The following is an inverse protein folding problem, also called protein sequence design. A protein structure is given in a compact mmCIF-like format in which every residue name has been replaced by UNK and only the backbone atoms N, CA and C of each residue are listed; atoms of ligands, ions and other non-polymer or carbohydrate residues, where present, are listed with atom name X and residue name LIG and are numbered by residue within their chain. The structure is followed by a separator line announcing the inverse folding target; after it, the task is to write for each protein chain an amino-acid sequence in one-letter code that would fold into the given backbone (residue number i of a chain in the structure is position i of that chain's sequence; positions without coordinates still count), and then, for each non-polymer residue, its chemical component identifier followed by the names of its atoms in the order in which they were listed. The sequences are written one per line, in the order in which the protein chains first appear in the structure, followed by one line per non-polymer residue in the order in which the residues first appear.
data_IF_103133424055
#
_entry.id   IF_103133424055
#
_cell.length_a   1.000
_cell.length_b   1.000
_cell.length_c   1.000
_cell.angle_alpha   90.00
_cell.angle_beta   90.00
_cell.angle_gamma   90.00
#
_symmetry.space_group_name_H-M   'P 1'
#
loop_
_entity.id
_entity.type
_entity.pdbx_description
1 polymer ?
#
# COMPACT_ATOMS: atom_id res chain seq x y z
N UNK A 1 -3.53 -8.21 8.73
CA UNK A 1 -4.08 -7.80 7.65
C UNK A 1 -2.62 -7.42 6.73
N UNK A 2 -1.72 -7.08 7.40
CA UNK A 2 -0.26 -6.99 7.04
C UNK A 2 0.22 -8.01 5.72
N UNK A 3 0.01 -9.16 6.11
CA UNK A 3 0.79 -9.99 5.49
C UNK A 3 -0.25 -9.97 4.21
N UNK A 4 -1.42 -10.15 3.70
CA UNK A 4 -2.34 -10.52 3.25
C UNK A 4 -2.00 -9.11 1.89
N UNK A 5 -0.97 -8.18 1.73
CA UNK A 5 -0.52 -7.27 0.97
C UNK A 5 0.13 -8.26 0.28
N UNK A 6 1.23 -8.96 0.20
CA UNK A 6 2.14 -9.52 -0.15
C UNK A 6 1.74 -10.82 -0.88
N UNK A 7 0.56 -10.96 -0.78
CA UNK A 7 -0.12 -12.16 -1.46
C UNK A 7 -0.41 -11.64 -3.04
N UNK A 8 -0.51 -10.66 -3.22
CA UNK A 8 -0.19 -10.00 -4.78
C UNK A 8 1.06 -9.62 -5.45
N UNK A 9 2.34 -9.51 -4.61
CA UNK A 9 3.52 -9.82 -4.98
C UNK A 9 4.13 -10.90 -5.10
N UNK A 10 3.52 -12.04 -4.52
CA UNK A 10 4.00 -13.51 -4.44
C UNK A 10 2.86 -13.95 -6.18
N UNK A 11 1.85 -13.35 -6.14
CA UNK A 11 1.34 -13.94 -7.74
C UNK A 11 2.19 -13.33 -8.52
N UNK A 12 2.40 -12.02 -8.97
CA UNK A 12 3.53 -11.04 -9.33
C UNK A 12 5.12 -11.81 -9.65
N UNK A 13 5.31 -12.10 -8.71
CA UNK A 13 6.76 -13.13 -8.66
C UNK A 13 6.48 -14.59 -9.49
N UNK A 14 5.70 -15.14 -9.02
CA UNK A 14 5.19 -16.27 -9.84
C UNK A 14 5.08 -15.97 -11.63
N UNK A 15 4.51 -15.03 -11.84
CA UNK A 15 4.26 -14.48 -13.23
C UNK A 15 5.49 -14.11 -14.15
N UNK A 16 6.47 -13.00 -13.34
CA UNK A 16 7.31 -12.63 -14.06
C UNK A 16 8.83 -13.19 -12.81
N UNK A 17 9.28 -14.48 -12.76
CA UNK A 17 10.36 -14.90 -11.84
C UNK A 17 11.84 -13.96 -12.31
N UNK A 18 11.87 -13.60 -12.75
CA UNK A 18 12.91 -12.31 -12.82
C UNK A 18 13.07 -11.27 -12.30
N UNK A 19 12.13 -10.61 -12.07
CA UNK A 19 11.65 -9.63 -11.14
C UNK A 19 12.33 -9.51 -9.73
N UNK A 20 12.93 -8.41 -9.70
CA UNK A 20 13.25 -8.37 -7.86
C UNK A 20 12.35 -8.37 -6.65
N UNK A 21 12.38 -9.59 -6.17
CA UNK A 21 11.05 -9.40 -5.42
C UNK A 21 10.51 -8.34 -4.66
N UNK A 22 11.82 -7.39 -4.49
CA UNK A 22 11.55 -6.63 -3.38
C UNK A 22 10.99 -5.40 -3.89
N UNK A 23 10.87 -5.01 -5.50
CA UNK A 23 10.25 -4.22 -6.26
C UNK A 23 8.55 -4.56 -5.98
N UNK A 24 8.81 -5.64 -5.84
CA UNK A 24 6.85 -6.47 -6.38
C UNK A 24 6.32 -6.30 -4.80
N UNK A 25 6.98 -6.49 -3.57
CA UNK A 25 6.68 -6.22 -2.67
C UNK A 25 6.67 -4.80 -1.91
N UNK A 26 7.61 -3.83 -2.83
CA UNK A 26 7.69 -2.15 -2.25
C UNK A 26 5.82 -2.37 -3.13
N UNK A 27 5.85 -2.67 -4.00
CA UNK A 27 4.84 -2.07 -4.89
C UNK A 27 3.40 -2.62 -4.31
N UNK A 28 3.18 -3.56 -3.87
CA UNK A 28 1.81 -3.95 -2.93
C UNK A 28 2.20 -2.96 -1.49
N UNK A 29 2.97 -2.45 -1.31
CA UNK A 29 3.27 -1.75 0.30
C UNK A 29 3.30 -0.14 -0.01
N UNK A 30 2.76 -0.03 -1.76
CA UNK A 30 3.00 1.63 -1.91
C UNK A 30 1.96 2.56 -1.03
N UNK A 31 0.98 1.98 -0.96
CA UNK A 31 -0.47 2.88 -0.31
C UNK A 31 0.29 2.54 1.19
N UNK A 32 0.49 1.95 1.95
CA UNK A 32 0.89 1.80 3.13
C UNK A 32 1.93 2.14 3.66
N UNK A 33 3.02 2.40 2.61
CA UNK A 33 3.93 3.91 2.67
C UNK A 33 3.39 5.22 2.55
N UNK A 34 2.78 5.37 1.80
CA UNK A 34 2.19 6.58 1.91
C UNK A 34 1.02 6.71 3.14
N UNK A 35 0.25 6.00 3.49
CA UNK A 35 -0.48 5.94 4.73
C UNK A 35 0.19 6.17 6.09
N UNK A 36 1.43 5.70 6.13
CA UNK A 36 2.77 6.32 7.39
C UNK A 36 2.74 7.77 7.54
N UNK A 37 2.98 8.22 5.91
CA UNK A 37 3.57 9.50 5.54
C UNK A 37 2.03 10.28 5.99
N UNK A 38 0.88 10.09 5.55
CA UNK A 38 -0.60 10.70 6.04
C UNK A 38 -0.59 10.95 7.60
N UNK A 39 -0.70 9.87 8.10
CA UNK A 39 -0.77 9.52 9.35
C UNK A 39 0.45 10.63 10.30
N UNK A 40 1.75 10.68 9.87
CA UNK A 40 2.39 11.41 10.41
C UNK A 40 2.17 12.65 10.32
N UNK A 41 1.89 13.02 9.45
CA UNK A 41 1.36 14.45 8.91
C UNK A 41 0.24 15.17 9.41
N UNK A 42 -0.76 14.12 10.18
CA UNK A 42 -1.89 14.79 10.65
C UNK A 42 -2.85 15.05 9.39
N UNK A 43 -2.75 14.09 8.11
CA UNK A 43 -3.81 14.01 7.15
C UNK A 43 -4.89 13.17 7.07
N UNK A 44 -4.47 11.94 7.24
CA UNK A 44 -4.90 10.99 7.81
C UNK A 44 -5.45 10.29 9.24
N UNK A 45 -6.15 10.04 10.11
CA UNK A 45 -6.01 9.96 11.21
C UNK A 45 -6.35 8.18 11.89
N UNK A 46 -5.87 7.75 12.59
CA UNK A 46 -6.00 7.19 13.79
C UNK A 46 -5.50 6.85 14.87
N UNK A 47 -6.07 5.85 15.95
CA UNK A 47 -5.44 5.81 17.34
C UNK A 47 -5.22 4.50 17.60
N UNK A 48 -4.92 4.45 18.70
CA UNK A 48 -4.39 2.68 18.89
C UNK A 48 -5.58 2.35 20.64
N UNK A 49 -6.35 1.71 20.78
CA UNK A 49 -6.96 0.83 21.66
C UNK A 49 -6.57 -0.43 21.72
N UNK A 50 -5.86 -0.52 23.21
CA UNK A 50 -5.20 -1.72 23.69
C UNK A 50 -6.03 -2.79 23.59
N UNK A 51 -7.48 -2.44 24.10
CA UNK A 51 -8.63 -3.68 24.36
C UNK A 51 -9.14 -4.30 23.21
N UNK A 52 -8.78 -3.75 22.01
CA UNK A 52 -9.34 -4.53 20.71
C UNK A 52 -8.77 -6.02 20.72
N UNK A 53 -9.01 -7.05 20.40
CA UNK A 53 -8.58 -8.14 20.11
C UNK A 53 -7.62 -8.22 18.66
N UNK A 54 -6.45 -8.46 18.91
CA UNK A 54 -5.63 -8.38 17.65
C UNK A 54 -4.98 -7.42 17.55
N UNK A 55 -5.47 -6.36 16.22
CA UNK A 55 -4.47 -5.24 15.60
C UNK A 55 -5.30 -4.06 16.81
N UNK A 56 -4.36 -3.34 17.33
CA UNK A 56 -4.92 -1.96 18.82
C UNK A 56 -4.97 -0.88 17.44
N UNK A 57 -4.70 -1.05 16.23
CA UNK A 57 -4.78 0.29 15.48
C UNK A 57 -6.79 0.53 15.33
N UNK A 58 -6.50 1.48 15.18
CA UNK A 58 -8.14 2.18 15.06
C UNK A 58 -7.76 2.69 14.00
N UNK A 59 -8.39 2.42 12.73
CA UNK A 59 -8.05 2.95 11.54
C UNK A 59 -9.18 4.01 11.16
N UNK A 60 -10.06 5.34 11.74
CA UNK A 60 -11.15 6.24 11.64
C UNK A 60 -11.11 6.73 10.04
N UNK A 61 -10.12 7.68 9.71
CA UNK A 61 -9.96 8.14 8.98
C UNK A 61 -9.17 8.16 7.39
N UNK A 62 -9.47 7.81 6.07
CA UNK A 62 -8.33 6.79 5.61
C UNK A 62 -9.05 7.65 3.79
N UNK A 63 -9.17 8.59 3.97
CA UNK A 63 -10.16 8.80 2.47
C UNK A 63 -8.91 8.59 1.36
N UNK A 64 -7.95 9.07 1.51
CA UNK A 64 -6.82 9.36 0.53
C UNK A 64 -5.12 7.63 0.46
N UNK A 65 -5.61 7.79 0.98
CA UNK A 65 -4.70 5.84 1.10
C UNK A 65 -6.00 4.53 1.02
N UNK A 66 -6.42 4.61 1.75
CA UNK A 66 -7.39 3.52 1.69
C UNK A 66 -8.62 3.52 1.48
N UNK A 67 -9.43 4.39 0.84
CA UNK A 67 -10.25 4.64 -0.36
C UNK A 67 -10.93 3.91 -1.56
N UNK A 68 -11.73 3.44 -2.26
CA UNK A 68 -11.64 2.92 -2.89
C UNK A 68 -10.98 3.76 -4.52
N UNK A 69 -11.42 4.85 -4.06
CA UNK A 69 -11.14 5.78 -5.51
C UNK A 69 -10.09 6.35 -5.43
N UNK A 70 -8.91 6.61 -4.04
CA UNK A 70 -7.66 6.56 -3.95
C UNK A 70 -7.01 5.39 -3.89
N UNK A 71 -7.19 4.82 -3.48
CA UNK A 71 -6.44 3.51 -4.30
C UNK A 71 -6.28 3.33 -5.28
N UNK A 72 -7.24 3.14 -6.51
CA UNK A 72 -7.64 3.28 -7.28
C UNK A 72 -6.56 4.20 -8.13
N UNK A 73 -6.12 5.59 -7.87
CA UNK A 73 -5.46 6.47 -8.11
C UNK A 73 -4.48 6.27 -8.50
N UNK A 74 -3.94 5.60 -6.98
CA UNK A 74 -2.50 5.37 -6.53
C UNK A 74 -1.92 4.32 -7.45
N UNK A 75 -2.68 3.12 -7.68
CA UNK A 75 -2.32 2.09 -8.45
C UNK A 75 -2.04 2.64 -9.96
N UNK A 76 -2.83 3.32 -10.44
CA UNK A 76 -2.90 3.80 -11.62
C UNK A 76 -1.75 4.92 -11.84
N UNK A 77 -1.16 5.73 -10.83
CA UNK A 77 -0.63 7.05 -11.11
C UNK A 77 0.97 6.00 -10.74
N UNK A 78 0.99 5.15 -9.98
CA UNK A 78 2.52 4.16 -9.92
C UNK A 78 2.64 3.03 -10.92
N UNK A 79 1.62 2.62 -11.80
CA UNK A 79 1.65 2.34 -13.05
C UNK A 79 2.28 3.12 -13.94
N UNK A 80 1.31 4.04 -14.59
CA UNK A 80 1.98 5.10 -15.68
C UNK A 80 4.05 5.63 -15.10
N UNK A 81 3.90 5.78 -14.00
CA UNK A 81 5.23 6.32 -13.41
C UNK A 81 6.13 5.63 -13.62
N UNK A 82 5.90 4.35 -13.76
CA UNK A 82 6.94 3.00 -13.86
C UNK A 82 7.03 2.81 -15.59
N UNK A 83 6.32 3.59 -16.38
CA UNK A 83 6.27 3.38 -17.64
C UNK A 83 6.86 4.36 -18.00
N UNK A 84 6.79 5.81 -17.83
CA UNK A 84 7.25 7.07 -18.12
C UNK A 84 8.76 7.05 -17.56
N UNK A 85 8.84 6.33 -16.42
CA UNK A 85 10.46 6.08 -15.71
C UNK A 85 11.52 5.33 -16.33
N UNK A 86 10.97 4.16 -16.86
CA UNK A 86 11.74 3.14 -17.13
C UNK A 86 11.16 2.86 -18.71
N UNK A 87 10.84 3.92 -19.04
CA UNK A 87 10.74 4.13 -20.27
C UNK A 87 9.81 2.75 -20.82
N UNK A 88 9.14 1.73 -20.32
CA UNK A 88 8.63 0.83 -20.55
C UNK A 88 7.38 1.42 -21.93
#
# INVERSE_FOLDING_TARGET
MFVGHYAAAFAAKAIEPKAPFWTLAAASQLVDIGWASFIMTGIEHASADPALPGSTLVLYDMPWTHSLPAATVWSVAAALACIALLRL
#
